data_IF_465095084428
#
_entry.id   IF_465095084428
#
_cell.length_a   1.000
_cell.length_b   1.000
_cell.length_c   1.000
_cell.angle_alpha   90.00
_cell.angle_beta   90.00
_cell.angle_gamma   90.00
#
_symmetry.space_group_name_H-M   'P 1'
#
loop_
_entity.id
_entity.type
_entity.pdbx_description
1 polymer ?
#
# COMPACT_ATOMS: atom_id res chain seq x y z
N UNK A 1 -28.72 -7.31 -2.45
CA UNK A 1 -27.33 -6.07 -2.80
C UNK A 1 -26.25 -6.75 -3.59
N UNK A 2 -25.68 -5.89 -4.64
CA UNK A 2 -24.66 -5.94 -5.42
C UNK A 2 -23.35 -5.46 -4.54
N UNK A 3 -22.82 -6.58 -3.71
CA UNK A 3 -21.42 -5.61 -3.27
C UNK A 3 -20.27 -5.47 -4.02
N UNK A 4 -19.55 -4.63 -4.26
CA UNK A 4 -18.53 -4.66 -5.14
C UNK A 4 -17.10 -4.06 -4.82
N UNK A 5 -17.02 -3.84 -3.48
CA UNK A 5 -16.02 -3.12 -3.45
C UNK A 5 -15.35 -4.44 -2.83
N UNK A 6 -13.71 -4.41 -2.77
CA UNK A 6 -13.06 -5.29 -1.47
C UNK A 6 -11.84 -4.48 -0.66
N UNK A 7 -11.96 -5.24 0.54
CA UNK A 7 -11.48 -5.01 1.37
C UNK A 7 -11.74 -3.28 2.00
N UNK A 8 -13.43 -3.47 1.79
CA UNK A 8 -13.68 -2.37 2.39
C UNK A 8 -15.29 -2.32 3.50
N UNK A 9 -15.56 -1.80 3.95
CA UNK A 9 -17.01 -1.56 4.79
C UNK A 9 -18.34 -1.57 3.42
N UNK A 10 -19.24 -2.70 3.22
CA UNK A 10 -20.85 -2.45 2.45
C UNK A 10 -21.31 -2.94 3.34
N UNK A 11 -22.23 -1.00 3.37
CA UNK A 11 -23.57 -0.87 4.10
C UNK A 11 -24.49 -1.31 3.76
N UNK A 12 -25.79 -2.25 3.83
CA UNK A 12 -26.68 -2.93 3.18
C UNK A 12 -27.73 -2.55 4.22
N UNK A 13 -28.89 -1.50 3.79
CA UNK A 13 -29.83 -1.15 4.62
C UNK A 13 -30.98 -2.28 4.99
N UNK A 14 -31.36 -3.05 5.61
CA UNK A 14 -32.46 -3.54 6.32
C UNK A 14 -33.86 -2.76 6.91
N UNK A 15 -34.58 -2.55 5.78
CA UNK A 15 -36.09 -1.52 6.05
C UNK A 15 -37.03 -2.54 7.12
N UNK A 16 -37.13 -3.80 7.30
CA UNK A 16 -37.97 -4.91 7.68
C UNK A 16 -37.09 -5.70 8.90
N UNK A 17 -38.11 -6.38 9.12
CA UNK A 17 -37.79 -7.27 10.38
C UNK A 17 -37.20 -8.35 9.71
N UNK A 18 -35.87 -8.63 9.92
CA UNK A 18 -35.72 -9.78 9.62
C UNK A 18 -35.08 -11.29 10.29
N UNK A 19 -35.35 -12.54 10.23
CA UNK A 19 -35.12 -13.37 10.91
C UNK A 19 -34.02 -14.28 10.80
N UNK A 20 -33.13 -14.33 9.21
CA UNK A 20 -32.18 -14.72 8.97
C UNK A 20 -31.51 -13.83 7.72
N UNK A 21 -29.98 -13.65 7.46
CA UNK A 21 -29.27 -13.36 6.24
C UNK A 21 -28.74 -14.51 5.64
N UNK A 22 -28.51 -14.68 4.59
CA UNK A 22 -28.38 -15.39 3.51
C UNK A 22 -26.99 -14.49 2.70
N UNK A 23 -26.09 -15.10 2.50
CA UNK A 23 -24.50 -14.28 2.21
C UNK A 23 -24.51 -15.31 0.64
N UNK A 24 -25.06 -14.79 -0.95
CA UNK A 24 -24.61 -15.75 -1.71
C UNK A 24 -23.44 -15.22 -2.58
N UNK A 25 -22.62 -15.85 -2.93
CA UNK A 25 -21.37 -15.22 -4.36
C UNK A 25 -22.57 -15.59 -5.64
N UNK A 26 -22.58 -14.66 -6.90
CA UNK A 26 -22.28 -14.91 -7.81
C UNK A 26 -21.60 -15.37 -8.60
N UNK A 27 -20.55 -15.75 -8.46
CA UNK A 27 -19.00 -15.97 -8.70
C UNK A 27 -19.10 -16.93 -7.68
N UNK A 28 -17.94 -18.05 -8.69
CA UNK A 28 -17.98 -19.54 -7.64
C UNK A 28 -16.49 -19.10 -6.19
N UNK A 29 -16.48 -17.98 -5.68
CA UNK A 29 -15.78 -17.76 -4.18
C UNK A 29 -15.76 -16.50 -4.23
N UNK A 30 -16.61 -16.12 -3.37
CA UNK A 30 -16.67 -14.89 -2.32
C UNK A 30 -16.08 -14.61 -1.07
N UNK A 31 -14.76 -14.36 -0.33
CA UNK A 31 -14.13 -13.93 0.64
C UNK A 31 -14.67 -13.21 1.23
N UNK A 32 -15.44 -13.52 2.91
CA UNK A 32 -15.98 -12.23 3.65
C UNK A 32 -15.52 -12.28 4.77
N UNK A 33 -14.76 -11.26 4.96
CA UNK A 33 -13.96 -11.15 5.86
C UNK A 33 -14.34 -10.83 7.52
N UNK A 34 -15.36 -9.92 7.22
CA UNK A 34 -16.20 -9.93 8.40
C UNK A 34 -17.47 -9.02 8.18
N UNK A 35 -18.43 -9.52 9.62
CA UNK A 35 -20.05 -9.40 9.24
C UNK A 35 -20.50 -8.60 10.12
N UNK A 36 -20.42 -7.01 10.31
CA UNK A 36 -21.41 -6.33 11.55
C UNK A 36 -22.99 -6.35 11.40
N UNK A 37 -23.43 -7.16 12.27
CA UNK A 37 -25.04 -6.59 12.39
C UNK A 37 -25.70 -5.49 13.33
N UNK A 38 -25.90 -4.53 12.85
CA UNK A 38 -26.38 -3.25 13.51
C UNK A 38 -28.20 -2.82 13.82
N UNK A 39 -28.39 -3.12 15.02
CA UNK A 39 -29.65 -2.86 14.97
C UNK A 39 -30.64 -1.59 14.89
N UNK A 40 -31.56 -1.18 15.25
CA UNK A 40 -31.70 0.12 14.77
C UNK A 40 -31.46 1.52 15.53
N UNK A 41 -30.94 0.97 16.97
CA UNK A 41 -30.19 1.80 17.65
C UNK A 41 -28.72 1.66 17.74
N UNK A 42 -28.38 1.34 16.34
CA UNK A 42 -26.70 1.12 16.00
C UNK A 42 -25.73 0.48 16.79
N UNK A 43 -26.46 -0.70 17.56
CA UNK A 43 -26.08 -1.65 18.80
C UNK A 43 -25.69 -2.94 17.69
N UNK A 44 -24.55 -3.53 18.11
CA UNK A 44 -23.91 -4.22 17.64
C UNK A 44 -24.96 -5.72 18.06
N UNK A 45 -25.32 -6.82 16.87
CA UNK A 45 -25.85 -7.85 17.16
C UNK A 45 -25.31 -8.94 16.82
N UNK A 46 -25.25 -10.03 17.51
CA UNK A 46 -24.42 -11.58 16.99
C UNK A 46 -25.55 -12.20 16.86
N UNK A 47 -25.53 -12.83 15.19
CA UNK A 47 -26.50 -13.79 15.34
C UNK A 47 -26.22 -15.44 16.11
N UNK A 48 -27.55 -16.27 16.34
CA UNK A 48 -27.15 -17.07 17.24
C UNK A 48 -26.59 -18.12 16.97
N UNK A 49 -26.24 -18.19 15.45
CA UNK A 49 -24.95 -19.38 14.74
C UNK A 49 -23.39 -18.67 14.93
N UNK A 50 -23.72 -17.80 15.30
CA UNK A 50 -22.55 -17.09 14.57
C UNK A 50 -20.73 -17.39 15.39
N UNK A 51 -21.04 -18.55 16.30
CA UNK A 51 -19.99 -19.32 16.76
C UNK A 51 -19.49 -20.82 16.19
N UNK A 52 -20.32 -21.16 14.47
CA UNK A 52 -20.46 -21.44 13.63
C UNK A 52 -19.05 -20.97 12.74
N UNK A 53 -19.23 -19.93 12.67
CA UNK A 53 -18.50 -18.92 11.77
C UNK A 53 -17.72 -18.06 12.61
N UNK A 54 -16.43 -18.15 13.35
CA UNK A 54 -16.26 -17.39 13.92
C UNK A 54 -15.11 -16.13 13.32
N UNK A 55 -14.80 -17.02 11.88
CA UNK A 55 -13.79 -15.88 11.23
C UNK A 55 -14.43 -14.57 10.77
N UNK A 56 -16.51 -14.89 10.45
CA UNK A 56 -16.65 -13.80 10.13
C UNK A 56 -17.29 -13.20 11.19
N UNK A 57 -17.20 -12.64 12.44
CA UNK A 57 -17.52 -12.53 13.53
C UNK A 57 -16.63 -12.29 14.56
N UNK A 58 -15.10 -12.13 14.40
CA UNK A 58 -14.00 -11.92 15.25
C UNK A 58 -13.68 -10.78 15.87
N UNK A 59 -13.51 -9.60 14.63
CA UNK A 59 -12.99 -8.58 14.86
C UNK A 59 -14.20 -7.60 14.51
N UNK A 60 -15.07 -7.94 15.45
CA UNK A 60 -16.26 -6.77 15.34
C UNK A 60 -16.13 -4.79 15.82
N UNK A 61 -14.72 -5.00 16.83
CA UNK A 61 -13.98 -3.63 17.24
C UNK A 61 -13.21 -3.19 15.81
N UNK A 62 -13.15 -4.19 14.76
CA UNK A 62 -12.60 -3.10 13.61
C UNK A 62 -13.61 -2.44 12.73
N UNK A 63 -14.40 -2.44 13.21
CA UNK A 63 -15.56 -1.70 12.40
C UNK A 63 -16.24 0.08 12.74
N UNK A 64 -15.54 0.59 12.13
CA UNK A 64 -15.68 2.08 12.22
C UNK A 64 -17.15 2.82 13.24
N UNK A 65 -16.97 3.73 14.12
CA UNK A 65 -18.37 4.55 13.86
C UNK A 65 -18.42 5.30 13.56
N UNK A 66 -17.21 6.23 12.38
CA UNK A 66 -17.63 6.61 11.55
C UNK A 66 -16.73 5.81 10.31
N UNK A 67 -17.20 6.24 9.04
CA UNK A 67 -16.56 5.94 7.91
C UNK A 67 -15.68 6.92 7.08
N UNK A 68 -14.15 6.63 7.10
CA UNK A 68 -13.38 7.30 7.03
C UNK A 68 -12.02 6.49 6.06
N UNK A 69 -10.99 7.24 5.17
CA UNK A 69 -10.36 6.92 4.25
C UNK A 69 -9.54 5.86 4.89
N UNK A 70 -9.43 5.82 6.45
CA UNK A 70 -8.55 5.29 7.47
C UNK A 70 -9.25 4.32 7.75
N UNK A 71 -10.25 3.64 7.28
CA UNK A 71 -11.26 2.29 7.29
C UNK A 71 -11.02 1.46 5.60
N UNK A 72 -10.77 1.82 4.75
CA UNK A 72 -10.67 1.93 3.31
C UNK A 72 -9.63 1.60 2.79
N UNK A 73 -9.61 1.07 1.95
CA UNK A 73 -9.21 1.00 0.46
C UNK A 73 -9.80 2.22 -0.48
N UNK A 74 -8.20 2.94 -0.95
CA UNK A 74 -8.59 3.84 -1.90
C UNK A 74 -7.90 3.78 -3.24
N UNK A 75 -8.81 4.18 -4.01
CA UNK A 75 -7.82 3.73 -5.38
C UNK A 75 -7.35 2.48 -5.80
N UNK A 76 -6.36 2.26 -5.82
CA UNK A 76 -5.84 1.06 -6.67
C UNK A 76 -5.42 0.37 -5.29
N UNK A 77 -5.31 0.65 -4.34
CA UNK A 77 -5.38 0.05 -3.00
C UNK A 77 -5.75 -1.40 -3.12
N UNK A 78 -7.21 -1.17 -3.38
CA UNK A 78 -7.81 -2.87 -3.39
C UNK A 78 -6.89 -3.72 -4.51
N UNK A 79 -6.51 -3.64 -5.35
CA UNK A 79 -5.67 -4.75 -6.02
C UNK A 79 -4.27 -4.88 -5.34
N UNK A 80 -3.68 -3.59 -5.02
CA UNK A 80 -2.70 -4.05 -4.59
C UNK A 80 -2.22 -4.78 -3.28
N UNK A 81 -3.27 -3.95 -2.10
CA UNK A 81 -3.30 -4.80 -0.90
C UNK A 81 -3.64 -6.23 -0.91
N UNK A 82 -5.14 -6.38 -1.92
CA UNK A 82 -5.45 -7.81 -1.80
C UNK A 82 -4.31 -8.87 -2.14
N UNK A 83 -3.41 -7.96 -3.25
CA UNK A 83 -2.13 -9.28 -3.89
C UNK A 83 -1.21 -9.18 -2.91
N UNK A 84 -1.15 -8.04 -2.28
CA UNK A 84 0.03 -8.24 -1.27
C UNK A 84 -0.10 -9.16 0.13
N UNK A 85 -2.00 -9.25 0.52
CA UNK A 85 -2.27 -10.28 1.21
C UNK A 85 -2.23 -11.78 0.59
N UNK A 86 -2.27 -12.04 -0.99
CA UNK A 86 -2.61 -13.18 -1.36
C UNK A 86 -1.05 -13.37 -1.29
N UNK A 87 -0.44 -12.39 -1.78
CA UNK A 87 1.36 -13.51 -1.46
C UNK A 87 1.84 -13.86 0.13
N UNK A 88 1.23 -13.18 0.95
CA UNK A 88 1.51 -12.99 2.32
C UNK A 88 1.19 -14.79 3.07
N UNK A 89 0.09 -15.09 2.61
CA UNK A 89 -1.06 -16.31 2.35
C UNK A 89 -0.48 -17.49 1.43
N UNK A 90 0.50 -17.24 0.67
CA UNK A 90 0.70 -18.27 -0.29
C UNK A 90 -0.49 -18.59 -1.84
N UNK A 91 -1.25 -17.56 -1.92
CA UNK A 91 -2.31 -17.43 -2.61
C UNK A 91 -2.54 -17.76 -4.22
N UNK A 92 -3.06 -17.84 -4.86
CA UNK A 92 -2.88 -17.60 -5.85
C UNK A 92 -3.61 -16.06 -6.39
N UNK A 93 -2.34 -15.40 -7.08
CA UNK A 93 -2.12 -13.95 -7.49
C UNK A 93 -3.26 -13.91 -8.17
N UNK A 94 -4.25 -12.54 -7.92
CA UNK A 94 -4.95 -12.21 -8.57
C UNK A 94 -4.64 -11.21 -9.70
N UNK A 95 -4.23 -10.17 -9.20
CA UNK A 95 -3.27 -9.28 -10.21
C UNK A 95 -2.38 -8.96 -10.82
N UNK A 96 -2.06 -9.52 -11.99
CA UNK A 96 -0.35 -9.90 -12.68
C UNK A 96 -0.26 -8.59 -13.34
N UNK A 97 -1.12 -7.18 -13.51
CA UNK A 97 -0.74 -6.44 -14.68
C UNK A 97 0.68 -5.53 -14.23
N UNK A 98 0.90 -5.72 -12.89
CA UNK A 98 1.67 -4.33 -12.73
C UNK A 98 3.14 -5.03 -11.81
N UNK A 99 4.92 -4.88 -11.95
CA UNK A 99 5.66 -5.47 -11.49
C UNK A 99 5.27 -6.05 -10.01
N UNK A 100 6.07 -7.00 -9.74
CA UNK A 100 5.44 -8.00 -8.48
C UNK A 100 6.25 -7.17 -7.35
N UNK A 101 7.55 -6.62 -7.00
CA UNK A 101 8.04 -5.97 -6.06
C UNK A 101 7.61 -5.15 -5.14
N UNK A 102 6.86 -4.05 -5.91
CA UNK A 102 6.34 -3.37 -5.13
C UNK A 102 4.64 -3.40 -3.82
N UNK A 103 4.30 -5.04 -4.67
CA UNK A 103 3.25 -5.66 -3.62
C UNK A 103 4.06 -6.78 -2.70
N UNK A 104 5.07 -6.96 -2.84
CA UNK A 104 6.18 -7.92 -1.90
C UNK A 104 6.44 -7.24 -0.94
N UNK A 105 7.15 -6.00 -1.68
CA UNK A 105 7.35 -4.55 -0.31
C UNK A 105 6.18 -4.75 0.92
N UNK A 106 4.97 -4.40 -0.37
CA UNK A 106 3.98 -4.25 0.46
C UNK A 106 3.56 -5.40 1.69
N UNK A 107 3.86 -6.86 1.67
CA UNK A 107 2.92 -7.90 1.88
C UNK A 107 4.00 -7.76 3.36
N UNK A 108 4.79 -7.05 3.35
CA UNK A 108 6.04 -7.23 4.74
C UNK A 108 5.60 -5.90 5.65
N UNK A 109 4.79 -4.87 5.12
CA UNK A 109 4.04 -4.35 6.12
C UNK A 109 2.74 -5.23 6.69
N UNK A 110 1.95 -5.98 6.04
CA UNK A 110 0.97 -6.17 6.54
C UNK A 110 1.11 -7.75 6.84
N UNK A 111 2.45 -8.12 6.73
CA UNK A 111 3.00 -9.16 7.70
C UNK A 111 3.15 -9.03 9.50
N UNK A 112 4.02 -7.55 9.32
CA UNK A 112 4.41 -6.92 10.56
C UNK A 112 3.29 -6.15 11.26
N UNK A 113 2.10 -5.88 10.31
CA UNK A 113 1.11 -4.91 11.32
C UNK A 113 -0.44 -5.22 10.61
N UNK A 114 -0.38 -6.62 10.02
CA UNK A 114 -1.68 -7.09 9.77
C UNK A 114 -2.88 -6.73 8.60
N UNK A 115 -3.61 -7.10 8.04
CA UNK A 115 -4.17 -6.67 7.03
C UNK A 115 -5.15 -5.62 7.13
N UNK A 116 -4.64 -4.15 7.37
CA UNK A 116 -5.07 -3.02 8.03
C UNK A 116 -4.59 -2.05 6.92
N UNK A 117 -5.45 -0.73 6.83
CA UNK A 117 -4.89 0.24 6.09
C UNK A 117 -3.51 0.67 6.74
N UNK A 118 -3.28 0.61 7.63
CA UNK A 118 -1.56 0.66 8.39
C UNK A 118 -0.64 -0.10 7.69
N UNK A 119 -0.89 -1.39 7.82
CA UNK A 119 -0.07 -2.41 7.58
C UNK A 119 -0.10 -2.40 5.66
N UNK A 120 -1.01 -1.82 4.52
CA UNK A 120 -0.50 -1.83 3.58
C UNK A 120 0.05 -0.71 3.07
N UNK A 121 -0.49 0.53 4.40
CA UNK A 121 0.42 1.88 3.49
C UNK A 121 1.49 2.16 3.95
N UNK A 122 2.07 1.67 5.36
CA UNK A 122 3.56 1.74 6.06
C UNK A 122 4.14 1.74 5.33
N UNK A 123 4.62 0.72 4.32
CA UNK A 123 5.80 0.47 3.47
C UNK A 123 5.78 2.21 2.56
N UNK A 124 4.82 2.02 1.58
CA UNK A 124 4.40 2.98 0.82
C UNK A 124 4.79 4.72 1.29
N UNK A 125 4.38 4.94 2.97
CA UNK A 125 4.98 6.14 3.23
C UNK A 125 6.57 5.78 3.74
N UNK A 126 7.38 4.96 4.06
CA UNK A 126 8.27 4.73 4.48
C UNK A 126 9.15 5.14 2.71
N UNK A 127 9.17 4.71 1.95
CA UNK A 127 9.76 5.10 0.48
C UNK A 127 9.24 6.28 0.41
N UNK A 128 8.07 7.25 0.60
CA UNK A 128 7.62 8.25 0.05
C UNK A 128 8.91 9.18 0.87
N UNK A 129 9.19 8.64 2.66
CA UNK A 129 9.74 9.46 3.81
C UNK A 129 11.48 9.43 2.95
N UNK A 130 11.61 8.32 1.93
CA UNK A 130 13.21 8.04 1.44
C UNK A 130 13.56 9.01 0.57
N UNK A 131 12.36 9.31 -0.10
CA UNK A 131 12.84 10.22 -1.35
C UNK A 131 13.28 11.72 -1.19
N UNK A 132 12.73 11.57 0.42
CA UNK A 132 13.17 12.96 0.80
C UNK A 132 14.86 13.15 0.87
N UNK A 133 15.45 12.80 1.87
CA UNK A 133 16.50 12.96 1.95
C UNK A 133 17.62 12.18 0.32
N UNK A 134 16.81 11.25 0.28
CA UNK A 134 17.49 10.91 -1.43
C UNK A 134 17.28 12.03 -2.47
N UNK A 135 16.39 13.17 -2.80
CA UNK A 135 16.32 14.29 -3.24
C UNK A 135 17.02 14.86 -3.30
N UNK A 136 17.19 15.46 -1.74
CA UNK A 136 18.41 16.14 -1.45
C UNK A 136 19.88 15.88 -1.36
N UNK A 137 20.29 14.59 -1.51
CA UNK A 137 21.56 13.79 -1.37
C UNK A 137 22.26 14.10 -2.79
N UNK A 138 20.98 13.64 -4.05
CA UNK A 138 21.03 13.73 -5.48
C UNK A 138 21.26 15.23 -5.67
N UNK A 139 20.83 16.41 -5.29
CA UNK A 139 20.57 17.42 -5.64
C UNK A 139 21.75 18.07 -5.27
N UNK A 140 22.47 17.82 -3.97
CA UNK A 140 23.61 18.65 -3.81
C UNK A 140 24.70 17.79 -4.19
N UNK A 141 25.14 16.68 -4.92
CA UNK A 141 25.55 15.99 -5.13
C UNK A 141 26.13 16.29 -6.99
N UNK A 142 25.00 16.86 -7.64
CA UNK A 142 25.05 17.95 -8.52
C UNK A 142 25.55 19.27 -8.52
N UNK A 143 24.61 19.85 -7.93
CA UNK A 143 24.59 21.71 -7.48
C UNK A 143 25.68 21.93 -6.77
N UNK A 144 26.26 21.20 -5.95
CA UNK A 144 27.48 21.61 -4.61
C UNK A 144 26.84 22.60 -4.00
N UNK A 145 25.57 22.87 -4.31
CA UNK A 145 24.98 24.28 -3.06
C UNK A 145 23.38 23.62 -2.44
N UNK A 146 23.93 23.91 -1.22
CA UNK A 146 23.12 23.57 0.02
C UNK A 146 21.46 24.40 -0.41
N UNK A 147 21.54 25.54 -0.72
CA UNK A 147 20.65 26.51 -0.80
C UNK A 147 19.36 25.43 -2.07
N UNK A 148 20.44 25.44 -3.56
CA UNK A 148 19.72 24.65 -4.50
C UNK A 148 18.75 22.91 -3.73
N UNK A 149 19.90 22.41 -3.21
CA UNK A 149 19.18 20.95 -2.26
C UNK A 149 17.95 21.36 -1.39
N UNK A 150 18.19 22.09 -1.03
CA UNK A 150 17.38 22.57 -0.25
C UNK A 150 15.64 23.37 -0.47
N UNK A 151 16.04 23.86 -1.59
CA UNK A 151 14.72 24.06 -2.09
C UNK A 151 13.98 22.92 -3.12
N UNK A 152 14.83 22.79 -3.83
CA UNK A 152 14.24 21.26 -4.92
C UNK A 152 13.68 20.47 -3.89
N UNK A 153 14.33 19.92 -2.70
CA UNK A 153 13.29 18.87 -1.49
C UNK A 153 12.38 19.52 -1.10
N UNK A 154 12.24 20.75 -0.90
CA UNK A 154 11.34 21.16 -0.38
C UNK A 154 10.11 21.33 -1.30
N UNK A 155 10.20 21.75 -2.44
CA UNK A 155 9.30 21.47 -4.02
C UNK A 155 8.69 19.95 -3.89
N UNK A 156 9.95 18.65 -3.90
CA UNK A 156 8.95 17.32 -3.47
C UNK A 156 8.00 17.34 -2.17
N UNK A 157 8.42 17.74 -1.46
CA UNK A 157 7.93 17.74 -0.37
C UNK A 157 6.79 18.36 -0.23
N UNK A 158 6.43 19.42 -0.64
CA UNK A 158 5.45 20.16 -0.57
C UNK A 158 4.55 19.69 -1.84
N UNK A 159 4.90 19.23 -2.90
CA UNK A 159 4.44 18.17 -4.15
C UNK A 159 3.39 17.43 -3.60
N UNK A 160 1.94 17.97 -4.21
CA UNK A 160 0.48 17.61 -3.93
C UNK A 160 0.92 15.81 -4.44
N UNK A 161 1.29 15.12 -5.21
CA UNK A 161 1.03 13.62 -5.96
C UNK A 161 2.32 13.11 -4.86
N UNK A 162 3.17 13.97 -4.35
CA UNK A 162 4.13 12.98 -3.78
C UNK A 162 3.51 12.49 -2.56
N UNK A 163 2.99 13.80 -1.78
CA UNK A 163 2.40 13.51 -0.49
C UNK A 163 0.91 12.94 -0.89
N UNK A 164 -0.01 12.64 -1.61
CA UNK A 164 -1.29 11.60 -2.04
C UNK A 164 -0.19 10.10 -1.76
N UNK A 165 0.40 9.98 -2.92
CA UNK A 165 0.81 8.76 -3.36
C UNK A 165 1.58 8.13 -1.88
N UNK A 166 2.25 8.76 -1.15
CA UNK A 166 2.73 8.54 -0.04
C UNK A 166 1.91 7.89 1.07
N UNK A 167 0.89 8.23 1.07
CA UNK A 167 -0.06 8.02 2.21
C UNK A 167 -0.97 6.75 1.82
N UNK A 168 -1.38 6.44 0.45
CA UNK A 168 -2.14 5.61 -0.05
C UNK A 168 -1.60 4.00 -0.49
N UNK A 169 -1.57 3.01 -0.14
CA UNK A 169 -1.07 1.58 -0.75
C UNK A 169 -1.03 1.48 -1.85
N UNK A 170 -0.06 2.09 -3.03
CA UNK A 170 -0.15 1.76 -4.20
C UNK A 170 1.62 1.88 -4.50
N UNK A 171 1.58 1.12 -5.92
CA UNK A 171 3.31 1.09 -5.91
C UNK A 171 3.89 2.02 -6.74
N UNK A 172 3.09 3.39 -6.89
CA UNK A 172 3.27 4.40 -7.88
C UNK A 172 4.86 4.93 -7.18
N UNK A 173 4.56 5.00 -5.01
CA UNK A 173 5.73 6.30 -4.58
C UNK A 173 6.75 5.08 -4.76
N UNK A 174 6.52 3.92 -4.72
CA UNK A 174 7.71 2.98 -4.28
C UNK A 174 8.71 2.75 -5.92
N UNK A 175 8.14 2.57 -7.04
CA UNK A 175 8.45 3.22 -8.49
C UNK A 175 9.19 4.24 -8.25
N UNK A 176 8.73 5.39 -8.06
CA UNK A 176 9.35 6.85 -8.00
C UNK A 176 10.55 7.11 -7.43
N UNK A 177 10.46 6.03 -6.22
CA UNK A 177 11.76 5.70 -5.47
C UNK A 177 13.05 5.25 -6.33
N UNK A 178 12.43 4.18 -6.79
CA UNK A 178 13.52 3.32 -7.40
C UNK A 178 14.12 4.04 -8.58
N UNK A 179 12.83 4.66 -9.54
CA UNK A 179 13.55 5.93 -10.59
C UNK A 179 14.46 7.08 -9.95
N UNK A 180 14.13 7.50 -9.11
CA UNK A 180 14.78 8.78 -8.30
C UNK A 180 16.35 8.07 -7.70
N UNK A 181 16.43 6.94 -7.36
CA UNK A 181 17.73 6.15 -6.70
C UNK A 181 18.56 5.87 -7.75
N UNK A 182 17.56 5.19 -8.80
CA UNK A 182 18.51 5.07 -10.78
C UNK A 182 19.28 6.18 -10.99
N UNK A 183 18.58 7.35 -11.11
CA UNK A 183 19.02 8.33 -11.68
C UNK A 183 20.66 8.86 -10.44
N UNK A 184 20.28 8.62 -9.30
CA UNK A 184 21.28 9.06 -8.31
C UNK A 184 22.43 8.79 -8.47
N UNK A 185 22.15 6.71 -8.49
CA UNK A 185 23.32 6.05 -8.78
C UNK A 185 23.97 6.24 -10.33
N UNK A 186 23.20 6.66 -11.31
CA UNK A 186 23.87 6.95 -12.71
C UNK A 186 25.00 8.00 -12.74
N UNK A 187 24.17 9.20 -12.30
CA UNK A 187 25.28 10.29 -11.96
C UNK A 187 26.80 9.84 -11.28
N UNK A 188 26.54 9.24 -9.96
CA UNK A 188 28.07 8.95 -9.32
C UNK A 188 28.45 8.13 -9.92
N UNK A 189 28.14 6.77 -10.86
CA UNK A 189 28.82 6.13 -12.31
C UNK A 189 29.61 7.37 -13.14
N UNK A 190 28.81 7.86 -13.44
CA UNK A 190 29.32 9.16 -14.21
C UNK A 190 30.23 9.67 -14.28
N UNK A 191 30.21 10.10 -12.95
CA UNK A 191 31.09 10.39 -12.51
C UNK A 191 32.45 10.27 -11.80
N UNK A 192 31.86 9.05 -11.94
CA UNK A 192 33.64 7.95 -11.41
C UNK A 192 34.34 7.63 -13.07
N UNK A 193 33.49 7.04 -13.64
CA UNK A 193 34.14 7.04 -14.83
C UNK A 193 35.14 8.21 -15.39
N UNK A 194 34.67 9.00 -15.23
CA UNK A 194 36.11 9.99 -15.61
C UNK A 194 37.69 9.97 -15.14
N UNK A 195 37.48 9.26 -13.89
CA UNK A 195 38.86 8.81 -13.04
C UNK A 195 39.08 7.01 -13.89
N UNK A 196 38.79 6.13 -14.71
CA UNK A 196 38.36 5.06 -14.76
C UNK A 196 38.09 4.23 -13.93
N UNK A 197 37.68 2.87 -14.27
CA UNK A 197 37.01 2.18 -14.18
C UNK A 197 37.61 1.30 -12.61
N UNK A 198 37.15 1.46 -11.69
CA UNK A 198 37.55 0.67 -10.18
C UNK A 198 36.64 -0.10 -9.47
N UNK A 199 36.58 -0.85 -8.92
CA UNK A 199 35.60 -1.82 -7.69
C UNK A 199 34.39 -0.90 -7.59
N UNK A 200 34.90 0.10 -6.94
CA UNK A 200 33.59 1.15 -6.70
C UNK A 200 32.82 0.93 -7.64
N UNK A 201 33.31 1.54 -9.17
CA UNK A 201 32.73 2.35 -10.36
C UNK A 201 31.76 0.68 -10.56
N UNK A 202 32.62 -0.41 -10.23
CA UNK A 202 31.46 -1.75 -10.97
C UNK A 202 30.79 -1.71 -9.78
N UNK A 203 30.67 -2.00 -8.23
CA UNK A 203 29.80 -1.96 -7.74
C UNK A 203 28.33 -1.11 -8.04
N UNK A 204 28.74 0.69 -8.21
CA UNK A 204 27.55 1.49 -8.38
C UNK A 204 26.97 0.67 -9.66
N UNK A 205 27.51 0.38 -11.01
CA UNK A 205 26.86 0.01 -11.80
C UNK A 205 25.97 -0.96 -11.13
N UNK A 206 26.56 -2.52 -10.39
CA UNK A 206 25.74 -3.55 -10.32
C UNK A 206 24.35 -2.74 -9.68
N UNK A 207 24.77 -1.70 -8.51
CA UNK A 207 23.70 -1.49 -7.76
C UNK A 207 22.78 -0.52 -8.27
N UNK A 208 23.46 0.40 -9.70
CA UNK A 208 22.43 0.89 -10.85
C UNK A 208 20.92 -0.04 -11.05
N UNK A 209 22.03 -0.98 -11.96
CA UNK A 209 21.25 -2.10 -12.90
C UNK A 209 20.58 -2.64 -12.14
N UNK A 210 20.61 -3.07 -10.27
CA UNK A 210 19.91 -3.58 -9.58
C UNK A 210 18.56 -2.21 -8.88
N UNK A 211 18.51 -1.28 -9.53
CA UNK A 211 17.76 -0.36 -8.41
C UNK A 211 16.78 -0.03 -9.89
N UNK A 212 17.34 0.05 -11.24
CA UNK A 212 16.82 -0.27 -12.77
C UNK A 212 15.24 -0.96 -13.25
N UNK A 213 15.68 -2.02 -12.29
CA UNK A 213 14.81 -3.72 -12.77
C UNK A 213 16.09 -4.60 -13.05
#
# INVERSE_FOLDING_TARGET
>A
VNVKSVFCWNSVPVNYRTYALAIMSQDDIADVMEIVILDQDGKKVLPKNAERYPEAFDEQELFPEYRTYEYETMFDEVYHARTAYEITHGLSIYEITHPPLGKYLMSLGIRAFGMTPFGWRVVCALFGTMMVPLCYVFMWAVSKNSWISAFTTALLVFDFMHFTLSRIGTIDIIVACFILLTFYLMYLVLKRLKHGIDRCTVLLMILNGCAAG
#
